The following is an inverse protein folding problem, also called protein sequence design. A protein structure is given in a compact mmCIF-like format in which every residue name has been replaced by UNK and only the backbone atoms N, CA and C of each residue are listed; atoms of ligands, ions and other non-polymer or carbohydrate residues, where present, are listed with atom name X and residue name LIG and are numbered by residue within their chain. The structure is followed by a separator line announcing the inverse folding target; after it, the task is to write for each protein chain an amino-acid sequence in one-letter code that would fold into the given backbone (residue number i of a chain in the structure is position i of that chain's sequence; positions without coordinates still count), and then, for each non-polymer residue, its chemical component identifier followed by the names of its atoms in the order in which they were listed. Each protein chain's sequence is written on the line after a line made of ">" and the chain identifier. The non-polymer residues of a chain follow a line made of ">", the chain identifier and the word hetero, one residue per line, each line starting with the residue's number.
data_IF_144469906160
#
_entry.id   IF_144469906160
#
_cell.length_a   1.000
_cell.length_b   1.000
_cell.length_c   1.000
_cell.angle_alpha   90.00
_cell.angle_beta   90.00
_cell.angle_gamma   90.00
#
_symmetry.space_group_name_H-M   'P 1'
#
loop_
_entity.id
_entity.type
_entity.pdbx_description
1 polymer ?
#
# COMPACT_ATOMS: atom_id res chain seq x y z
N UNK A 1 -20.43 -13.74 9.08
CA UNK A 1 -19.36 -14.34 9.98
C UNK A 1 -18.49 -14.65 9.79
N UNK A 2 -18.45 -15.63 8.45
CA UNK A 2 -16.63 -16.32 8.37
C UNK A 2 -16.24 -15.17 7.69
N UNK A 3 -16.83 -14.41 6.41
CA UNK A 3 -16.22 -13.34 6.08
C UNK A 3 -15.65 -12.29 6.81
N UNK A 4 -16.41 -11.57 7.69
CA UNK A 4 -16.02 -10.79 9.01
C UNK A 4 -14.79 -10.87 9.66
N UNK A 5 -14.95 -12.15 10.34
CA UNK A 5 -13.46 -13.05 10.85
C UNK A 5 -11.97 -12.87 10.01
N UNK A 6 -12.32 -13.71 8.58
CA UNK A 6 -11.18 -13.05 8.26
C UNK A 6 -10.69 -11.93 7.50
N UNK A 7 -11.84 -11.07 7.49
CA UNK A 7 -11.80 -9.40 7.57
C UNK A 7 -10.94 -8.79 8.70
N UNK A 8 -11.24 -9.59 9.70
CA UNK A 8 -10.51 -9.12 10.93
C UNK A 8 -9.21 -9.53 11.19
N UNK A 9 -9.49 -10.75 11.12
CA UNK A 9 -7.87 -11.51 11.41
C UNK A 9 -6.78 -11.11 10.41
N UNK A 10 -7.05 -10.73 8.81
CA UNK A 10 -6.20 -10.38 8.08
C UNK A 10 -5.54 -8.74 8.06
N UNK A 11 -6.55 -7.71 8.80
CA UNK A 11 -6.87 -6.34 9.25
C UNK A 11 -5.50 -6.02 9.89
N UNK A 12 -4.51 -5.39 9.41
CA UNK A 12 -3.05 -4.84 10.36
C UNK A 12 -3.18 -3.76 10.74
N UNK A 13 -4.10 -3.94 11.94
CA UNK A 13 -4.39 -2.55 12.94
C UNK A 13 -3.38 -2.00 13.11
N UNK A 14 -3.23 -0.68 13.04
CA UNK A 14 -1.26 -0.06 12.72
C UNK A 14 -1.80 0.88 14.44
N UNK A 15 -2.36 0.70 15.44
CA UNK A 15 -2.14 1.53 16.46
C UNK A 15 -1.79 0.32 17.64
N UNK A 16 -1.20 0.83 18.79
CA UNK A 16 -1.31 0.07 19.79
C UNK A 16 -1.58 0.98 21.25
N UNK A 17 -2.52 0.46 21.91
CA UNK A 17 -2.64 0.67 23.25
C UNK A 17 -1.94 1.74 23.97
N UNK A 18 -2.52 2.83 24.72
CA UNK A 18 -1.55 4.18 25.24
C UNK A 18 -0.34 4.42 24.23
N UNK A 19 -0.41 4.45 22.91
CA UNK A 19 0.32 5.04 22.45
C UNK A 19 0.36 6.27 21.96
N UNK A 20 0.36 7.54 22.27
CA UNK A 20 -0.46 8.68 21.07
C UNK A 20 0.53 8.61 20.01
N UNK A 21 -0.68 8.95 18.90
CA UNK A 21 -0.24 9.15 17.59
C UNK A 21 0.84 10.61 17.09
N UNK A 22 2.01 9.85 16.87
CA UNK A 22 2.50 11.08 15.98
C UNK A 22 2.98 10.37 14.43
N UNK A 23 3.83 11.53 13.67
CA UNK A 23 4.74 10.68 12.77
C UNK A 23 6.05 10.54 13.13
N UNK A 24 6.24 9.20 12.61
CA UNK A 24 7.74 8.83 13.00
C UNK A 24 8.40 8.10 12.11
N UNK A 25 9.62 7.55 12.46
CA UNK A 25 9.51 6.09 11.46
C UNK A 25 9.66 4.68 12.41
N UNK A 26 8.05 4.36 12.01
CA UNK A 26 7.32 2.78 12.31
C UNK A 26 8.17 1.95 12.21
N UNK A 27 9.23 1.87 10.78
CA UNK A 27 9.33 0.88 10.72
C UNK A 27 10.51 -0.15 11.30
N UNK A 28 9.72 -1.30 11.36
CA UNK A 28 10.63 -2.90 12.40
C UNK A 28 11.06 -3.61 10.97
N UNK A 29 11.81 -4.01 11.57
CA UNK A 29 12.54 -5.50 10.40
C UNK A 29 11.21 -6.68 10.03
N UNK A 30 11.24 -6.82 9.06
CA UNK A 30 9.84 -7.79 8.25
C UNK A 30 10.66 -9.33 8.17
N UNK A 31 9.87 -9.95 9.15
CA UNK A 31 10.47 -11.44 9.47
C UNK A 31 9.10 -12.49 9.74
N UNK A 32 8.91 -13.21 8.70
CA UNK A 32 10.15 -13.93 7.51
C UNK A 32 10.00 -12.26 6.30
N UNK A 33 11.20 -12.63 5.88
CA UNK A 33 11.59 -11.21 5.00
C UNK A 33 10.54 -11.26 3.35
N UNK A 34 9.12 -11.88 3.36
CA UNK A 34 8.10 -11.82 2.13
C UNK A 34 7.64 -10.90 1.58
N UNK A 35 7.82 -10.61 0.26
CA UNK A 35 7.11 -9.32 -0.32
C UNK A 35 5.80 -8.91 -0.72
N UNK A 36 5.28 -10.04 -0.09
CA UNK A 36 3.63 -10.03 -0.54
C UNK A 36 2.87 -10.49 0.37
N UNK A 37 1.55 -10.32 0.49
CA UNK A 37 0.41 -11.13 1.27
C UNK A 37 -0.55 -11.32 0.02
N UNK A 38 -0.80 -13.03 0.06
CA UNK A 38 -2.22 -13.04 -0.89
C UNK A 38 -3.42 -13.54 0.04
N UNK A 39 -4.55 -12.07 0.05
CA UNK A 39 -5.33 -12.63 1.34
C UNK A 39 -6.63 -13.07 0.76
N UNK A 40 -7.93 -12.98 1.28
CA UNK A 40 -8.80 -13.66 1.24
C UNK A 40 -9.58 -12.36 0.06
N UNK A 41 -9.55 -10.85 -0.11
CA UNK A 41 -9.81 -10.40 -1.31
C UNK A 41 -9.06 -10.70 -2.82
N UNK A 42 -8.14 -11.12 -2.76
CA UNK A 42 -7.06 -11.11 -4.28
C UNK A 42 -8.05 -11.23 -5.29
N UNK A 43 -9.01 -12.02 -5.48
CA UNK A 43 -9.50 -11.92 -6.69
C UNK A 43 -10.44 -10.87 -7.36
N UNK A 44 -11.09 -10.07 -6.53
CA UNK A 44 -11.68 -8.66 -6.27
C UNK A 44 -10.58 -7.97 -6.54
N UNK A 45 -9.42 -7.49 -5.71
CA UNK A 45 -8.48 -6.46 -5.71
C UNK A 45 -7.90 -6.37 -7.15
N UNK A 46 -7.39 -7.86 -7.57
CA UNK A 46 -6.98 -8.19 -8.14
C UNK A 46 -7.26 -7.32 -9.86
N UNK A 47 -8.73 -7.82 -9.86
CA UNK A 47 -9.82 -7.48 -10.86
C UNK A 47 -9.82 -5.93 -11.33
N UNK A 48 -10.02 -5.23 -10.00
CA UNK A 48 -9.84 -4.04 -9.83
C UNK A 48 -9.04 -3.02 -10.83
N UNK A 49 -7.77 -4.04 -10.00
CA UNK A 49 -6.46 -3.17 -10.36
C UNK A 49 -6.37 -3.81 -11.51
N UNK A 50 -6.33 -5.12 -12.38
CA UNK A 50 -6.33 -5.57 -13.85
C UNK A 50 -7.12 -3.96 -14.68
N UNK A 51 -8.58 -4.24 -14.52
CA UNK A 51 -9.12 -2.96 -15.17
C UNK A 51 -9.13 -1.29 -15.09
N UNK A 52 -8.46 -0.87 -14.04
CA UNK A 52 -7.37 0.18 -13.76
C UNK A 52 -5.91 0.33 -14.49
N UNK A 53 -5.99 -0.98 -15.27
CA UNK A 53 -4.36 -0.65 -15.48
C UNK A 53 -4.78 -1.09 -17.17
N UNK A 54 -5.75 -1.17 -17.26
CA UNK A 54 -6.55 -1.49 -19.12
C UNK A 54 -7.48 0.13 -19.33
N UNK A 55 -7.82 1.03 -18.47
CA UNK A 55 -8.80 1.84 -18.64
C UNK A 55 -8.25 3.18 -18.71
N UNK A 56 -6.97 3.51 -17.56
CA UNK A 56 -6.23 4.60 -17.38
C UNK A 56 -4.55 4.05 -17.24
N UNK A 57 -3.93 3.55 -18.03
CA UNK A 57 -2.51 2.54 -17.70
C UNK A 57 -1.78 3.73 -17.38
N UNK A 58 -1.47 4.85 -18.04
CA UNK A 58 -0.55 5.99 -18.18
C UNK A 58 -0.41 6.97 -16.49
N UNK A 59 -1.76 6.70 -15.90
CA UNK A 59 -2.11 7.10 -14.57
C UNK A 59 -1.35 6.04 -13.70
N UNK A 60 -1.64 4.21 -13.87
CA UNK A 60 -1.31 3.94 -12.84
C UNK A 60 -0.56 2.92 -13.12
N UNK A 61 0.53 3.14 -14.46
CA UNK A 61 2.02 3.16 -14.53
C UNK A 61 2.80 3.64 -14.92
N UNK A 62 3.86 4.22 -14.67
CA UNK A 62 5.05 4.70 -15.29
C UNK A 62 6.31 4.32 -14.65
N UNK A 63 7.38 4.43 -15.61
CA UNK A 63 8.69 4.32 -15.27
C UNK A 63 9.46 4.99 -16.22
N UNK A 64 10.87 4.71 -16.16
CA UNK A 64 11.82 5.53 -17.02
C UNK A 64 13.08 4.39 -17.58
N UNK A 65 13.39 4.55 -18.50
CA UNK A 65 14.15 3.63 -19.25
C UNK A 65 15.25 2.71 -18.28
N UNK A 66 15.84 3.69 -17.05
CA UNK A 66 16.85 2.78 -16.39
C UNK A 66 16.56 2.00 -15.31
N UNK A 67 15.65 1.60 -15.22
CA UNK A 67 14.78 0.83 -14.32
C UNK A 67 14.16 -0.55 -14.72
N UNK A 68 14.52 -0.81 -16.08
CA UNK A 68 14.75 -2.43 -16.35
C UNK A 68 15.10 -3.28 -15.65
N UNK A 69 16.26 -2.86 -15.18
CA UNK A 69 16.88 -3.94 -14.45
C UNK A 69 16.69 -4.24 -12.96
N UNK A 70 15.75 -3.18 -12.35
CA UNK A 70 15.26 -3.01 -11.10
C UNK A 70 14.03 -3.63 -11.52
N UNK A 71 12.97 -3.63 -12.10
CA UNK A 71 11.86 -4.39 -12.92
C UNK A 71 12.22 -5.63 -12.73
N UNK A 72 12.81 -6.40 -13.15
CA UNK A 72 13.09 -7.16 -13.67
C UNK A 72 13.79 -8.25 -12.28
N UNK A 73 14.52 -7.53 -11.39
CA UNK A 73 14.28 -7.82 -9.65
C UNK A 73 13.73 -8.28 -9.01
N UNK A 74 12.18 -7.18 -9.21
CA UNK A 74 11.16 -7.12 -8.64
C UNK A 74 10.59 -8.10 -8.79
N UNK A 75 10.04 -8.43 -10.68
CA UNK A 75 9.26 -9.47 -10.85
C UNK A 75 9.84 -10.59 -10.37
N UNK A 76 11.21 -11.14 -10.25
CA UNK A 76 12.03 -12.17 -9.96
C UNK A 76 11.67 -12.49 -8.06
N UNK A 77 11.96 -10.92 -7.57
CA UNK A 77 11.64 -11.71 -5.93
C UNK A 77 10.53 -11.83 -5.95
N UNK A 78 9.58 -11.33 -6.50
CA UNK A 78 7.85 -11.45 -6.45
C UNK A 78 7.42 -12.81 -6.76
N UNK A 79 7.85 -13.32 -7.83
CA UNK A 79 7.47 -14.73 -8.97
C UNK A 79 8.13 -15.84 -7.79
N UNK A 80 9.56 -15.37 -7.07
CA UNK A 80 9.48 -16.73 -6.21
C UNK A 80 8.95 -16.88 -4.86
N UNK A 81 8.18 -15.59 -4.06
CA UNK A 81 7.60 -15.26 -3.19
C UNK A 81 6.46 -16.28 -3.09
N UNK A 82 5.56 -15.66 -4.79
CA UNK A 82 4.40 -15.95 -4.31
C UNK A 82 4.67 -18.00 -4.62
N UNK A 83 5.22 -18.33 -5.42
CA UNK A 83 5.48 -19.50 -5.80
C UNK A 83 6.10 -20.72 -4.52
N UNK A 84 6.79 -20.02 -3.71
CA UNK A 84 7.29 -20.87 -2.89
C UNK A 84 6.21 -20.53 -1.31
N UNK A 85 5.96 -19.49 -0.98
CA UNK A 85 4.52 -19.17 0.01
C UNK A 85 3.08 -19.50 -0.53
N UNK A 86 2.80 -19.75 -1.64
CA UNK A 86 1.79 -19.86 -2.21
C UNK A 86 1.58 -21.17 -3.03
N UNK A 87 1.97 -22.21 -3.38
CA UNK A 87 2.48 -23.51 -4.33
C UNK A 87 1.17 -23.77 -5.10
N UNK A 88 -0.08 -24.03 -4.15
CA UNK A 88 -0.67 -24.61 -4.78
C UNK A 88 -1.71 -23.06 -5.91
N UNK A 89 -1.43 -22.26 -4.94
CA UNK A 89 -1.63 -21.25 -5.88
C UNK A 89 -1.08 -20.18 -7.13
N UNK A 90 0.12 -20.52 -7.11
CA UNK A 90 1.50 -19.88 -7.83
C UNK A 90 2.16 -21.00 -8.52
N UNK A 91 2.79 -21.23 -9.50
CA UNK A 91 3.83 -21.84 -9.80
C UNK A 91 5.01 -21.14 -10.96
N UNK A 92 5.93 -21.30 -10.17
CA UNK A 92 7.33 -20.98 -11.60
C UNK A 92 8.16 -21.71 -11.74
N UNK A 93 8.33 -21.86 -12.93
CA UNK A 93 9.06 -23.15 -14.20
C UNK A 93 10.28 -22.42 -14.41
N UNK A 94 10.98 -22.83 -14.56
CA UNK A 94 12.80 -22.34 -15.11
C UNK A 94 13.02 -23.17 -16.31
N UNK A 95 13.41 -23.05 -17.29
CA UNK A 95 13.98 -23.78 -17.86
C UNK A 95 15.45 -22.89 -18.57
N UNK A 96 16.93 -23.06 -18.04
CA UNK A 96 17.15 -21.98 -18.29
C UNK A 96 16.50 -20.38 -18.31
N UNK A 97 16.71 -19.74 -19.15
CA UNK A 97 16.03 -18.64 -19.12
C UNK A 97 14.68 -18.15 -19.85
N UNK A 98 14.14 -19.35 -20.17
CA UNK A 98 12.74 -19.52 -20.38
C UNK A 98 11.81 -20.06 -19.22
N UNK A 99 11.15 -19.09 -18.79
CA UNK A 99 11.19 -18.88 -17.86
C UNK A 99 8.91 -18.76 -18.30
N UNK A 100 8.20 -19.58 -16.86
CA UNK A 100 6.85 -19.71 -16.97
C UNK A 100 6.09 -19.60 -15.81
N UNK A 101 5.42 -18.51 -15.42
CA UNK A 101 4.57 -18.18 -14.23
C UNK A 101 3.27 -18.29 -14.12
N UNK A 102 2.77 -19.19 -14.05
CA UNK A 102 1.31 -19.05 -13.34
C UNK A 102 0.64 -18.98 -12.66
N UNK A 103 -0.12 -18.05 -12.74
CA UNK A 103 -1.26 -17.79 -11.46
C UNK A 103 -2.89 -18.55 -11.68
N UNK A 104 -2.89 -19.91 -10.82
CA UNK A 104 -3.96 -21.03 -11.03
C UNK A 104 -5.11 -20.20 -10.19
N UNK A 105 -5.02 -19.33 -9.73
CA UNK A 105 -6.55 -18.42 -9.31
C UNK A 105 -7.12 -17.83 -10.32
N UNK A 106 -6.22 -17.47 -11.25
CA UNK A 106 -6.63 -16.88 -12.66
C UNK A 106 -7.00 -17.68 -13.90
N UNK A 107 -5.85 -19.10 -13.52
CA UNK A 107 -5.51 -19.37 -14.98
C UNK A 107 -5.14 -18.93 -16.07
N UNK A 108 -4.27 -18.43 -15.47
CA UNK A 108 -3.41 -17.68 -16.89
C UNK A 108 -1.74 -18.25 -16.49
N UNK A 109 -0.92 -18.10 -17.72
CA UNK A 109 0.08 -18.16 -17.63
C UNK A 109 1.30 -17.06 -18.25
N UNK A 110 2.36 -16.81 -17.87
CA UNK A 110 3.22 -15.83 -18.55
C UNK A 110 4.46 -16.36 -18.58
N UNK A 111 4.36 -16.69 -20.26
CA UNK A 111 6.35 -17.41 -20.51
C UNK A 111 6.82 -16.36 -21.82
N UNK A 112 7.95 -16.46 -21.07
CA UNK A 112 9.11 -15.17 -21.60
C UNK A 112 9.99 -15.75 -20.98
N UNK A 113 11.28 -14.87 -21.76
CA UNK A 113 12.79 -15.25 -21.82
C UNK A 113 13.32 -14.10 -20.30
N UNK A 114 13.57 -14.22 -19.43
CA UNK A 114 14.44 -13.68 -18.24
C UNK A 114 15.32 -12.78 -18.61
N UNK A 115 15.22 -11.61 -18.09
CA UNK A 115 16.12 -10.18 -18.78
C UNK A 115 16.27 -9.99 -20.07
N UNK A 116 14.76 -9.82 -20.86
CA UNK A 116 14.98 -10.37 -22.24
C UNK A 116 13.88 -9.35 -22.73
N UNK A 117 13.70 -7.96 -22.36
CA UNK A 117 12.55 -6.93 -22.45
C UNK A 117 11.61 -7.32 -23.66
N UNK A 118 12.20 -7.70 -24.70
CA UNK A 118 11.29 -7.91 -25.65
C UNK A 118 10.86 -9.37 -26.10
N UNK A 119 10.54 -10.19 -25.00
CA UNK A 119 10.07 -11.10 -24.50
C UNK A 119 8.81 -11.45 -24.07
N UNK A 120 8.59 -10.07 -23.26
CA UNK A 120 7.36 -9.33 -22.56
C UNK A 120 6.70 -8.50 -23.72
N UNK A 121 5.12 -8.66 -23.66
CA UNK A 121 4.43 -7.38 -23.91
C UNK A 121 4.45 -5.95 -23.06
N UNK A 122 4.06 -6.34 -22.08
CA UNK A 122 4.54 -5.38 -20.96
C UNK A 122 5.58 -5.00 -20.16
N UNK A 123 6.00 -4.10 -19.69
CA UNK A 123 7.21 -3.99 -18.82
C UNK A 123 7.40 -5.07 -17.60
N UNK A 124 8.49 -5.73 -16.68
CA UNK A 124 8.60 -6.30 -15.98
C UNK A 124 7.37 -6.10 -14.49
N UNK A 125 7.60 -4.96 -14.17
CA UNK A 125 7.14 -4.55 -12.94
C UNK A 125 5.57 -4.12 -13.17
N UNK A 126 4.99 -3.65 -14.49
CA UNK A 126 3.47 -3.91 -14.84
C UNK A 126 2.92 -5.60 -14.96
N UNK A 127 4.15 -5.96 -15.71
CA UNK A 127 3.25 -7.66 -15.69
C UNK A 127 3.21 -8.31 -13.98
N UNK A 128 4.22 -8.62 -13.43
CA UNK A 128 4.22 -8.74 -12.16
C UNK A 128 2.93 -8.19 -11.06
N UNK A 129 2.77 -6.79 -11.23
CA UNK A 129 1.98 -5.94 -10.23
C UNK A 129 0.72 -6.60 -11.19
N UNK A 130 -0.11 -6.85 -11.95
CA UNK A 130 -1.02 -7.73 -12.16
C UNK A 130 -1.11 -9.01 -11.54
N UNK A 131 -0.44 -9.20 -10.75
CA UNK A 131 -0.89 -10.29 -10.00
C UNK A 131 -0.05 -10.52 -8.66
N UNK A 132 -0.38 -9.45 -8.26
CA UNK A 132 -0.60 -9.35 -6.75
C UNK A 132 -1.18 -7.90 -6.42
N UNK A 133 -1.68 -7.76 -5.13
CA UNK A 133 -2.83 -6.82 -4.09
C UNK A 133 -1.88 -5.09 -4.15
N UNK A 134 -0.72 -5.48 -3.78
CA UNK A 134 0.40 -4.46 -3.47
C UNK A 134 0.23 -3.46 -4.74
N UNK A 135 0.54 -2.18 -4.59
CA UNK A 135 0.64 -0.97 -5.43
C UNK A 135 2.51 -1.65 -5.21
N UNK A 136 3.07 -1.06 -6.52
CA UNK A 136 4.59 -1.91 -6.37
C UNK A 136 5.48 -0.59 -7.16
N UNK A 137 6.53 0.55 -6.12
CA UNK A 137 6.85 1.80 -6.38
C UNK A 137 8.58 0.84 -6.53
N UNK A 138 9.17 1.69 -7.07
CA UNK A 138 10.41 1.47 -7.18
C UNK A 138 11.74 2.95 -6.86
N UNK A 139 12.34 2.71 -6.21
CA UNK A 139 13.28 4.32 -5.69
C UNK A 139 14.68 3.77 -6.10
N UNK A 140 15.33 4.49 -7.16
CA UNK A 140 16.42 4.64 -7.74
C UNK A 140 17.43 5.56 -6.89
N UNK A 141 18.55 5.26 -6.47
CA UNK A 141 19.36 5.75 -5.56
C UNK A 141 20.68 6.59 -6.50
N UNK A 142 20.61 7.69 -6.76
CA UNK A 142 21.36 8.60 -7.16
C UNK A 142 21.80 10.21 -6.16
N UNK A 143 22.89 10.08 -6.17
CA UNK A 143 23.98 11.30 -5.73
C UNK A 143 23.19 11.43 -4.07
N UNK A 144 22.86 10.11 -3.56
CA UNK A 144 22.57 10.00 -2.09
C UNK A 144 21.74 10.91 -2.17
N UNK A 145 20.57 10.93 -3.19
CA UNK A 145 19.03 10.91 -2.85
C UNK A 145 18.48 9.73 -3.65
N UNK A 146 16.50 9.63 -2.97
CA UNK A 146 16.12 8.25 -3.43
C UNK A 146 15.21 9.09 -4.58
N UNK A 147 14.87 8.81 -5.68
CA UNK A 147 14.07 9.43 -6.63
C UNK A 147 13.01 8.19 -7.17
N UNK A 148 11.89 8.60 -7.18
CA UNK A 148 11.00 7.51 -7.47
C UNK A 148 10.61 7.31 -8.94
N UNK A 149 11.01 6.51 -9.45
CA UNK A 149 11.91 6.14 -11.16
C UNK A 149 10.69 5.55 -12.13
N UNK A 150 10.07 4.41 -11.14
CA UNK A 150 9.43 3.44 -11.68
C UNK A 150 8.01 2.93 -10.63
N UNK A 151 6.79 2.71 -10.83
CA UNK A 151 6.01 2.74 -10.37
C UNK A 151 4.43 1.96 -11.23
N UNK A 152 3.80 0.80 -10.16
CA UNK A 152 2.61 0.87 -10.66
C UNK A 152 1.27 0.66 -9.26
N UNK A 153 1.13 1.78 -9.53
CA UNK A 153 0.13 2.61 -8.68
C UNK A 153 -1.65 2.47 -9.00
N UNK A 154 -2.50 1.78 -8.44
CA UNK A 154 -3.20 1.62 -8.70
C UNK A 154 -4.36 2.11 -7.53
N UNK A 155 -3.88 2.19 -6.27
CA UNK A 155 -4.84 2.37 -5.05
C UNK A 155 -4.27 3.06 -4.30
N UNK A 156 -4.13 4.54 -4.83
CA UNK A 156 -2.80 5.66 -3.81
C UNK A 156 -3.75 6.34 -2.91
N UNK A 157 -3.25 6.36 -2.10
CA UNK A 157 -3.67 7.13 -0.50
C UNK A 157 -3.81 8.78 -0.77
N UNK A 158 -4.75 8.99 -1.95
CA UNK A 158 -5.01 11.04 -2.29
C UNK A 158 -3.35 11.29 -2.94
N UNK A 159 -2.69 10.54 -3.72
CA UNK A 159 -2.12 10.95 -4.27
C UNK A 159 -1.83 10.52 -5.66
N UNK A 160 -0.61 10.69 -6.74
CA UNK A 160 -0.46 10.39 -7.93
C UNK A 160 0.70 10.17 -8.55
N UNK A 161 1.07 8.94 -9.09
CA UNK A 161 2.58 8.70 -9.55
C UNK A 161 2.64 9.96 -10.64
N UNK A 162 1.59 10.17 -11.86
CA UNK A 162 2.22 10.97 -12.57
C UNK A 162 2.73 12.42 -12.17
N UNK A 163 1.83 13.13 -10.72
CA UNK A 163 2.54 14.10 -10.40
C UNK A 163 3.82 13.99 -10.07
N UNK A 164 4.06 12.36 -9.47
CA UNK A 164 5.46 12.23 -8.66
C UNK A 164 6.60 11.54 -9.40
N UNK A 165 6.70 11.42 -10.39
CA UNK A 165 7.72 10.69 -10.81
C UNK A 165 8.49 11.58 -11.31
N UNK A 166 10.15 10.79 -11.13
CA UNK A 166 11.17 11.97 -11.14
C UNK A 166 11.12 12.63 -9.67
N UNK A 167 10.23 13.01 -8.93
CA UNK A 167 10.96 13.50 -7.60
C UNK A 167 11.81 12.38 -6.65
N UNK A 168 12.44 13.45 -6.19
CA UNK A 168 13.24 12.81 -4.81
C UNK A 168 12.10 12.38 -3.40
N UNK A 169 12.44 12.20 -2.56
CA UNK A 169 11.91 11.49 -1.49
C UNK A 169 11.28 12.08 -0.58
N UNK A 170 12.03 13.45 -0.35
CA UNK A 170 12.10 14.31 0.08
C UNK A 170 10.79 15.49 -0.31
N UNK A 171 11.00 16.09 -1.36
CA UNK A 171 9.77 16.43 -2.55
C UNK A 171 8.43 15.54 -2.62
N UNK A 172 8.22 14.22 -2.40
CA UNK A 172 7.28 13.40 -2.52
C UNK A 172 6.45 13.72 -1.21
N UNK A 173 7.00 13.75 -0.26
CA UNK A 173 6.89 14.03 1.11
C UNK A 173 6.90 15.46 1.96
N UNK A 174 6.28 16.66 0.89
CA UNK A 174 6.56 18.34 1.16
C UNK A 174 5.20 18.22 1.57
N UNK A 175 3.63 17.91 1.36
CA UNK A 175 2.99 17.70 1.94
C UNK A 175 2.52 17.01 3.08
N UNK A 176 3.24 16.46 3.80
CA UNK A 176 3.41 15.86 5.05
C UNK A 176 3.19 17.11 5.92
N UNK A 177 2.35 17.57 7.17
CA UNK A 177 2.68 18.09 8.19
C UNK A 177 3.55 18.19 8.90
N UNK A 178 4.85 18.90 9.09
CA UNK A 178 5.61 18.54 10.29
C UNK A 178 7.34 17.68 9.68
N UNK A 179 6.63 17.23 8.44
CA UNK A 179 7.68 16.02 7.88
C UNK A 179 9.16 16.49 7.91
N UNK A 180 9.37 17.81 7.15
CA UNK A 180 10.78 18.73 6.94
C UNK A 180 10.97 18.99 8.26
N UNK A 181 9.93 20.03 8.85
CA UNK A 181 9.75 21.24 9.74
C UNK A 181 11.34 20.14 11.16
N UNK A 182 10.23 18.91 11.62
CA UNK A 182 11.42 18.19 12.21
C UNK A 182 12.38 17.22 12.51
N UNK A 183 12.93 17.53 11.07
CA UNK A 183 14.35 16.65 10.69
C UNK A 183 13.87 15.19 10.87
N UNK A 184 12.56 14.88 10.40
CA UNK A 184 11.94 13.50 10.62
C UNK A 184 12.21 12.74 8.94
N UNK A 185 11.90 13.77 7.75
CA UNK A 185 12.30 13.38 6.56
C UNK A 185 13.57 12.91 6.35
N UNK A 186 14.85 13.45 6.65
CA UNK A 186 15.97 13.30 6.84
C UNK A 186 16.34 11.99 7.46
N UNK A 187 15.68 11.59 8.26
CA UNK A 187 16.20 10.56 9.43
C UNK A 187 15.33 9.50 8.88
N UNK A 188 14.57 9.24 7.99
CA UNK A 188 13.94 8.42 7.34
C UNK A 188 14.88 8.20 6.30
N UNK A 189 15.12 9.66 5.58
CA UNK A 189 15.88 9.32 4.15
C UNK A 189 17.02 8.79 4.15
N UNK A 190 18.15 9.03 5.40
CA UNK A 190 18.90 8.25 6.11
C UNK A 190 18.65 6.78 6.04
N UNK A 191 18.18 6.19 6.74
CA UNK A 191 17.44 4.96 6.82
C UNK A 191 17.53 4.58 5.78
N UNK A 192 16.72 5.02 4.61
CA UNK A 192 16.16 4.05 3.41
C UNK A 192 17.25 3.61 2.63
N UNK A 193 18.23 5.02 2.55
CA UNK A 193 19.78 5.50 1.77
C UNK A 193 20.71 3.74 2.74
N UNK A 194 20.65 3.58 3.70
CA UNK A 194 21.59 2.47 4.30
C UNK A 194 20.50 1.24 4.91
N UNK A 195 19.95 1.01 3.67
CA UNK A 195 18.76 -0.48 4.08
C UNK A 195 19.77 -1.42 3.10
N UNK A 196 20.03 -2.55 3.58
CA UNK A 196 20.46 -3.67 3.42
C UNK A 196 19.65 -4.78 2.58
N UNK A 197 20.20 -5.61 1.31
CA UNK A 197 19.95 -6.27 0.75
C UNK A 197 19.47 -7.66 1.84
N UNK A 198 18.51 -8.50 2.09
CA UNK A 198 18.02 -9.38 2.89
C UNK A 198 17.30 -9.07 4.28
N UNK A 199 17.90 -7.91 4.44
CA UNK A 199 17.17 -7.09 5.69
C UNK A 199 16.38 -6.52 5.45
N UNK A 200 14.83 -6.73 4.94
CA UNK A 200 13.93 -6.30 4.33
C UNK A 200 13.29 -5.56 6.32
N UNK A 201 12.50 -4.44 6.17
CA UNK A 201 11.66 -3.58 6.62
C UNK A 201 10.15 -3.22 6.35
N UNK A 202 9.65 -3.43 7.10
CA UNK A 202 7.87 -3.21 7.15
C UNK A 202 7.20 -1.92 8.32
N UNK A 203 6.12 -1.48 7.47
CA UNK A 203 5.92 -0.03 8.28
C UNK A 203 4.12 -0.35 8.25
N UNK A 204 3.53 0.81 9.22
CA UNK A 204 2.08 1.01 8.95
C UNK A 204 1.73 2.51 8.72
N UNK A 205 1.02 2.37 7.61
CA UNK A 205 0.57 3.76 7.66
C UNK A 205 -1.27 4.20 7.55
N UNK A 206 -1.72 4.82 7.71
CA UNK A 206 -2.96 4.88 7.15
C UNK A 206 -3.99 6.33 7.41
N UNK A 207 -5.12 6.33 6.76
CA UNK A 207 -6.13 7.10 6.66
C UNK A 207 -7.39 6.95 6.88
N UNK A 208 -7.96 7.55 6.24
CA UNK A 208 -9.95 7.05 6.59
C UNK A 208 -10.56 7.25 4.87
N UNK A 209 -11.13 6.36 4.76
CA UNK A 209 -11.59 6.68 3.41
C UNK A 209 -13.26 6.36 3.27
N UNK A 210 -14.00 7.11 2.49
CA UNK A 210 -15.24 6.79 2.59
C UNK A 210 -15.98 5.51 1.49
N UNK A 211 -16.14 4.82 1.61
CA UNK A 211 -16.78 3.30 1.09
C UNK A 211 -15.85 2.35 0.73
N UNK A 212 -16.22 1.13 0.56
CA UNK A 212 -14.60 0.61 0.31
C UNK A 212 -14.08 0.89 -1.12
N UNK A 213 -13.44 2.09 -0.98
CA UNK A 213 -12.74 2.88 -2.19
C UNK A 213 -11.40 2.40 -2.68
N UNK A 214 -10.82 1.81 -3.25
CA UNK A 214 -9.21 1.72 -3.26
C UNK A 214 -8.01 2.57 -3.92
N UNK A 215 -9.04 3.07 -4.91
CA UNK A 215 -8.48 4.05 -6.03
C UNK A 215 -8.73 5.61 -5.23
N UNK A 216 -8.57 6.09 -4.32
CA UNK A 216 -8.61 7.39 -3.78
C UNK A 216 -7.22 8.50 -4.70
N UNK A 217 -7.14 8.14 -5.90
CA UNK A 217 -6.58 8.89 -6.64
C UNK A 217 -6.88 10.47 -6.96
N UNK A 218 -5.99 11.20 -7.16
CA UNK A 218 -6.13 12.49 -6.99
C UNK A 218 -7.15 12.80 -8.81
N UNK A 219 -6.51 12.08 -9.44
CA UNK A 219 -7.38 12.51 -10.87
C UNK A 219 -8.99 11.85 -10.67
N UNK A 220 -9.25 10.90 -9.95
CA UNK A 220 -10.67 10.75 -9.86
C UNK A 220 -11.10 11.33 -8.50
N UNK A 221 -10.60 12.47 -8.06
CA UNK A 221 -11.39 13.29 -6.79
C UNK A 221 -12.60 13.72 -6.79
N UNK A 222 -13.01 14.09 -8.13
CA UNK A 222 -14.75 14.00 -8.41
C UNK A 222 -15.73 12.91 -7.83
N UNK A 223 -15.09 11.63 -8.04
CA UNK A 223 -16.03 10.54 -7.78
C UNK A 223 -15.35 10.50 -6.19
N UNK A 224 -15.20 10.32 -5.74
CA UNK A 224 -14.76 9.95 -4.14
C UNK A 224 -14.92 11.35 -3.62
N UNK A 225 -14.61 12.33 -3.56
CA UNK A 225 -14.43 13.59 -2.84
C UNK A 225 -15.55 14.05 -2.30
N UNK A 226 -16.34 14.35 -3.24
CA UNK A 226 -18.28 14.67 -2.18
C UNK A 226 -18.33 13.98 -1.24
N UNK A 227 -18.06 12.43 -1.24
CA UNK A 227 -18.58 11.48 -0.86
C UNK A 227 -18.49 11.94 1.10
N UNK A 228 -17.52 12.72 1.63
CA UNK A 228 -17.38 12.94 2.61
C UNK A 228 -18.21 13.90 3.65
N UNK A 229 -19.02 14.54 2.63
CA UNK A 229 -20.45 15.68 2.81
C UNK A 229 -21.72 14.37 3.14
N UNK A 230 -21.81 12.78 2.85
CA UNK A 230 -22.49 12.08 2.85
C UNK A 230 -22.79 11.72 4.04
N UNK A 231 -21.26 11.64 4.79
CA UNK A 231 -21.43 10.63 6.13
C UNK A 231 -22.26 11.45 7.32
N UNK A 232 -23.23 10.29 7.70
CA UNK A 232 -24.78 11.24 8.39
C UNK A 232 -24.13 10.00 10.20
N UNK A 233 -24.60 10.28 10.98
CA UNK A 233 -25.30 9.52 12.26
C UNK A 233 -25.49 8.12 11.86
N UNK A 234 -26.12 7.79 11.30
CA UNK A 234 -26.76 6.13 10.95
C UNK A 234 -26.07 5.73 9.86
N UNK A 235 -25.42 6.27 9.13
CA UNK A 235 -24.35 5.16 7.82
C UNK A 235 -22.53 5.27 8.29
N UNK A 236 -22.17 5.93 9.19
CA UNK A 236 -21.02 6.53 9.72
C UNK A 236 -20.23 5.27 9.69
N UNK A 237 -21.04 4.22 10.74
CA UNK A 237 -20.49 2.92 10.75
C UNK A 237 -19.70 1.85 9.35
N UNK A 238 -21.07 1.74 8.67
CA UNK A 238 -20.82 1.20 7.08
C UNK A 238 -20.05 2.31 5.99
N UNK A 239 -20.53 3.11 5.94
CA UNK A 239 -19.92 4.06 5.15
C UNK A 239 -18.14 4.70 5.40
N UNK A 240 -17.89 4.71 6.40
CA UNK A 240 -16.21 4.71 7.15
C UNK A 240 -15.38 4.21 7.20
N UNK A 241 -13.99 3.89 6.85
CA UNK A 241 -13.37 2.76 6.31
C UNK A 241 -12.12 3.47 6.71
N UNK A 242 -11.47 2.45 8.03
CA UNK A 242 -10.18 2.63 8.37
C UNK A 242 -9.15 2.09 6.90
N UNK A 243 -8.43 2.74 6.60
CA UNK A 243 -6.95 2.46 5.63
C UNK A 243 -6.24 2.38 6.43
N UNK A 244 -5.51 0.97 5.66
CA UNK A 244 -3.95 0.51 6.58
C UNK A 244 -3.16 0.53 4.98
N UNK A 245 -2.27 1.05 5.22
CA UNK A 245 -0.91 0.55 3.88
C UNK A 245 0.19 -0.49 5.19
N UNK A 246 0.20 -1.29 4.97
CA UNK A 246 1.50 -2.22 5.29
C UNK A 246 2.21 -2.13 3.86
N UNK A 247 3.54 -1.17 4.43
CA UNK A 247 4.20 -1.19 3.50
C UNK A 247 5.48 -2.17 3.45
N UNK A 248 6.50 -2.43 2.30
CA UNK A 248 7.51 -3.15 2.46
C UNK A 248 8.35 -2.64 2.46
N UNK A 249 9.93 -2.45 2.52
CA UNK A 249 10.82 -1.99 2.12
C UNK A 249 11.99 -3.01 1.65
N UNK A 250 12.55 -2.96 0.56
CA UNK A 250 13.41 -3.95 -0.15
C UNK A 250 14.41 -3.23 -0.57
N UNK A 251 15.65 -3.69 -0.54
CA UNK A 251 16.40 -3.25 -1.22
C UNK A 251 17.08 -4.62 -2.07
N UNK A 252 17.25 -4.29 -3.33
CA UNK A 252 17.49 -4.83 -4.31
C UNK A 252 18.51 -5.25 -4.74
N UNK A 253 19.24 -6.80 -4.25
CA UNK A 253 20.76 -6.81 -4.67
C UNK A 253 21.56 -6.84 -5.67
N UNK A 254 21.52 -6.33 -6.82
CA UNK A 254 21.75 -5.73 -8.08
C UNK A 254 21.84 -4.33 -8.59
N UNK A 255 20.72 -3.89 -8.69
CA UNK A 255 20.36 -2.41 -9.49
C UNK A 255 20.61 -1.64 -7.67
N UNK A 256 20.82 -2.30 -6.49
CA UNK A 256 20.56 -1.08 -5.71
C UNK A 256 19.31 -0.37 -5.19
N UNK A 257 18.40 -0.93 -5.95
CA UNK A 257 17.05 0.42 -5.73
C UNK A 257 16.06 -0.44 -4.67
N UNK A 258 15.49 0.31 -4.55
CA UNK A 258 14.51 0.05 -3.23
C UNK A 258 13.15 -0.55 -3.61
N UNK A 259 12.33 -1.52 -3.81
CA UNK A 259 11.18 -1.79 -3.75
C UNK A 259 10.28 -1.36 -2.68
N UNK A 260 9.64 -0.21 -3.19
CA UNK A 260 8.62 0.29 -2.24
C UNK A 260 7.13 -0.74 -2.30
N UNK A 261 6.59 -1.46 -1.32
CA UNK A 261 5.60 -2.26 -1.73
C UNK A 261 4.43 -1.71 -0.64
N UNK A 262 3.23 -1.56 -1.15
CA UNK A 262 2.43 -1.01 -0.42
C UNK A 262 1.27 -1.90 -0.77
N UNK A 263 0.16 -2.58 0.32
CA UNK A 263 -0.46 -3.41 0.68
C UNK A 263 -1.40 -2.69 1.08
N UNK A 264 -3.14 -2.53 0.41
CA UNK A 264 -3.64 -1.11 0.99
C UNK A 264 -5.17 -1.93 1.61
N UNK A 265 -5.12 -2.09 2.94
CA UNK A 265 -6.67 -2.55 3.50
C UNK A 265 -7.22 -2.04 4.11
N UNK A 266 -8.63 -2.13 3.69
CA UNK A 266 -10.12 -1.39 4.19
C UNK A 266 -11.00 -1.85 4.95
N UNK A 267 -10.96 -1.42 6.59
CA UNK A 267 -11.86 -2.01 7.47
C UNK A 267 -12.82 -1.28 7.32
N UNK A 268 -14.21 -1.13 7.51
CA UNK A 268 -15.69 -0.40 8.16
C UNK A 268 -15.31 -0.47 9.59
N UNK A 269 -15.68 0.63 9.90
CA UNK A 269 -15.90 1.39 11.30
C UNK A 269 -16.96 0.57 11.97
N UNK A 270 -18.09 -0.23 11.15
CA UNK A 270 -19.51 -1.47 11.97
C UNK A 270 -18.51 -2.61 12.13
N UNK A 271 -17.22 -2.44 11.54
CA UNK A 271 -16.85 -3.95 11.34
C UNK A 271 -15.44 -4.17 12.78
N UNK A 272 -14.80 -2.90 12.33
CA UNK A 272 -13.98 -2.26 13.64
C UNK A 272 -14.45 -2.29 15.06
N UNK A 273 -15.39 -1.55 15.38
CA UNK A 273 -15.96 -1.57 16.38
C UNK A 273 -16.84 -3.01 17.25
N UNK A 274 -16.59 -4.32 16.73
CA UNK A 274 -16.66 -5.47 17.16
C UNK A 274 -15.24 -6.26 17.31
N UNK A 275 -14.21 -5.59 17.38
CA UNK A 275 -12.96 -5.67 18.75
C UNK A 275 -13.02 -4.71 19.34
N UNK A 276 -13.34 -5.59 21.01
CA UNK A 276 -13.04 -3.87 21.92
C UNK A 276 -11.61 -3.34 22.45
N UNK A 277 -10.46 -4.17 22.00
CA UNK A 277 -9.65 -3.48 22.22
C UNK A 277 -9.15 -2.34 21.01
N UNK A 278 -9.46 -3.29 19.44
CA UNK A 278 -8.68 -1.91 18.27
C UNK A 278 -10.48 -0.37 18.42
N UNK A 279 -11.36 -0.75 18.89
CA UNK A 279 -12.14 0.46 19.42
C UNK A 279 -12.39 1.05 20.45
N UNK A 280 -12.18 0.71 21.98
CA UNK A 280 -11.16 1.58 22.39
C UNK A 280 -9.79 2.56 22.52
N UNK A 281 -8.53 1.41 21.63
CA UNK A 281 -7.74 2.35 21.08
C UNK A 281 -8.11 3.87 20.19
N UNK A 282 -8.15 3.21 18.63
CA UNK A 282 -9.20 3.62 17.85
C UNK A 282 -9.72 5.11 18.82
N UNK A 283 -10.72 5.10 19.32
CA UNK A 283 -11.38 6.36 20.24
C UNK A 283 -10.24 6.85 21.11
N UNK A 284 -9.39 6.53 21.14
CA UNK A 284 -8.78 6.91 22.39
C UNK A 284 -7.54 7.85 21.50
N UNK A 285 -6.92 7.73 20.24
CA UNK A 285 -5.85 8.16 19.57
C UNK A 285 -6.99 9.11 19.02
N UNK A 286 -8.01 8.83 18.20
CA UNK A 286 -8.98 9.53 17.41
C UNK A 286 -9.06 10.96 17.70
N UNK A 287 -9.82 11.08 19.22
CA UNK A 287 -10.34 11.76 20.01
C UNK A 287 -9.33 13.22 20.17
N UNK A 288 -8.08 12.39 20.51
CA UNK A 288 -6.89 13.21 20.84
C UNK A 288 -5.75 13.68 19.66
N UNK A 289 -6.25 13.53 18.24
CA UNK A 289 -5.64 13.90 17.44
C UNK A 289 -5.73 15.72 16.87
N UNK A 290 -4.62 16.31 16.67
CA UNK A 290 -4.72 17.62 16.06
C UNK A 290 -5.46 17.33 14.88
N UNK A 291 -5.99 18.76 14.60
CA UNK A 291 -6.85 19.27 13.92
C UNK A 291 -6.65 19.43 12.31
N UNK A 292 -5.34 19.81 12.32
CA UNK A 292 -4.91 19.21 11.11
C UNK A 292 -3.89 18.08 10.52
N UNK A 293 -3.70 16.91 11.31
CA UNK A 293 -3.45 15.93 11.00
C UNK A 293 -4.59 15.22 9.95
N UNK A 294 -5.83 15.44 11.12
CA UNK A 294 -7.34 15.22 10.57
C UNK A 294 -7.33 15.53 9.23
N UNK A 295 -7.21 16.91 8.92
CA UNK A 295 -7.28 17.67 7.09
C UNK A 295 -6.08 16.94 6.99
N UNK A 296 -4.77 16.31 7.08
CA UNK A 296 -3.80 15.90 6.17
C UNK A 296 -4.52 14.23 5.81
N UNK A 297 -5.13 13.45 6.81
CA UNK A 297 -5.82 12.38 6.66
C UNK A 297 -7.25 12.65 5.97
N UNK A 298 -7.79 13.85 5.74
CA UNK A 298 -9.30 13.75 5.35
C UNK A 298 -10.15 13.38 6.33
N UNK A 299 -10.24 13.55 7.40
CA UNK A 299 -10.75 13.20 8.39
C UNK A 299 -11.74 13.99 8.72
N UNK A 300 -11.28 15.54 8.98
CA UNK A 300 -11.93 16.61 9.28
C UNK A 300 -13.53 16.79 9.50
N UNK A 301 -13.42 16.32 7.99
CA UNK A 301 -15.52 16.87 7.41
C UNK A 301 -16.08 16.11 8.60
N UNK A 302 -16.15 15.02 8.72
CA UNK A 302 -17.09 13.98 9.81
C UNK A 302 -16.46 13.51 11.21
N UNK A 303 -15.41 14.46 11.88
CA UNK A 303 -15.01 14.00 12.90
C UNK A 303 -16.03 13.69 14.04
N UNK A 304 -16.44 14.90 14.17
CA UNK A 304 -17.82 14.80 15.41
C UNK A 304 -18.49 13.16 15.24
N UNK A 305 -19.30 13.71 13.94
CA UNK A 305 -19.97 12.18 13.72
C UNK A 305 -19.18 10.79 14.04
N UNK A 306 -17.98 10.44 13.63
CA UNK A 306 -17.39 8.96 13.97
C UNK A 306 -17.10 9.53 15.31
N UNK A 307 -16.82 10.17 15.86
CA UNK A 307 -16.30 10.27 17.82
C UNK A 307 -17.61 10.03 18.24
N UNK A 308 -19.06 10.71 17.83
CA UNK A 308 -20.65 10.04 18.50
C UNK A 308 -20.52 9.01 18.59
N UNK A 309 -20.19 8.16 16.93
CA UNK A 309 -20.63 6.75 16.59
C UNK A 309 -19.96 5.91 17.81
N UNK A 310 -18.06 6.24 17.79
CA UNK A 310 -17.51 5.59 18.49
C UNK A 310 -17.68 5.44 20.02
N UNK A 311 -18.47 6.79 20.63
CA UNK A 311 -18.43 6.75 22.10
C UNK A 311 -19.90 5.95 22.82
N UNK A 312 -20.88 5.24 21.75
CA UNK A 312 -21.75 4.81 21.66
C UNK A 312 -21.34 2.92 22.12
N UNK A 313 -20.08 2.64 21.52
CA UNK A 313 -19.29 1.62 22.42
C UNK A 313 -18.42 1.40 23.32
N UNK A 314 -17.80 2.66 23.87
CA UNK A 314 -17.39 2.69 24.75
C UNK A 314 -18.00 2.66 26.45
N UNK A 315 -19.43 2.62 26.49
CA UNK A 315 -19.88 2.39 27.84
C UNK A 315 -20.57 0.67 28.03
N UNK A 316 -20.01 0.09 26.78
CA UNK A 316 -20.14 -1.56 26.96
C UNK A 316 -19.02 -2.34 26.75
N UNK A 317 -17.77 -1.49 27.80
CA UNK A 317 -16.68 -2.38 27.49
C UNK A 317 -16.32 -3.01 28.56
#
# INVERSE_FOLDING_TARGET
>A
MKQLKEDIDEFPFPFKSNDPYRFSNNSIPLNPPISIDVTSKYIEEIKLKRDLLKTVHNRCYQSTPDTYEAQWEVLNLVMHHLSDMYPDRFKLKKEKDHWSFTNLITNETESFIYRDNSSLTLEPLDVIGRHVQEDLLILMEKDNELYLEAGQLCFPGRWSLVFKLGMTFLEIHQPIPEFNDTGLGDKIRRFLLNLEAGNPFERLNWALTIGYHLDTSIETFHKWGHKQKEVTPENVGSLVHLRVERQKLFRLPKSNSILFNIHTYLLSFEDLVQNPEWRSTFYDIFTNLPDYILKYKGAYAYKDTLIEYLKKFQQHA
#
